data_IF_511199613273
#
_entry.id   IF_511199613273
#
_cell.length_a   1.000
_cell.length_b   1.000
_cell.length_c   1.000
_cell.angle_alpha   90.00
_cell.angle_beta   90.00
_cell.angle_gamma   90.00
#
_symmetry.space_group_name_H-M   'P 1'
#
loop_
_entity.id
_entity.type
_entity.pdbx_description
1 polymer ?
#
# COMPACT_ATOMS: atom_id res chain seq x y z
N UNK A 1 -45.07 -33.35 -6.80
CA UNK A 1 -45.38 -32.59 -5.81
C UNK A 1 -45.72 -31.36 -5.82
N UNK A 2 -46.58 -30.38 -5.21
CA UNK A 2 -46.56 -29.16 -5.72
C UNK A 2 -45.55 -28.48 -4.02
N UNK A 3 -45.62 -28.88 -3.02
CA UNK A 3 -45.12 -29.12 -1.67
C UNK A 3 -43.56 -29.31 -2.32
N UNK A 4 -42.96 -29.52 -2.67
CA UNK A 4 -41.84 -30.32 -3.19
C UNK A 4 -41.30 -28.59 -3.83
N UNK A 5 -41.64 -28.07 -4.98
CA UNK A 5 -41.68 -27.48 -6.11
C UNK A 5 -41.31 -25.84 -4.97
N UNK A 6 -42.41 -25.59 -3.74
CA UNK A 6 -42.88 -24.29 -3.00
C UNK A 6 -41.71 -24.49 -2.23
N UNK A 7 -40.94 -25.77 -1.33
CA UNK A 7 -39.98 -25.69 -0.81
C UNK A 7 -38.71 -25.11 -1.61
N UNK A 8 -38.61 -25.98 -2.64
CA UNK A 8 -37.25 -25.54 -3.62
C UNK A 8 -37.53 -24.17 -3.53
N UNK A 9 -38.22 -23.19 -4.35
CA UNK A 9 -38.42 -22.17 -4.33
C UNK A 9 -38.28 -21.08 -3.41
N UNK A 10 -38.66 -21.56 -2.31
CA UNK A 10 -38.80 -20.56 -0.70
C UNK A 10 -36.87 -21.04 -0.57
N UNK A 11 -36.56 -22.35 -0.45
CA UNK A 11 -34.86 -22.46 -0.27
C UNK A 11 -34.28 -21.44 -1.50
N UNK A 12 -34.28 -21.58 -2.47
CA UNK A 12 -33.67 -20.75 -3.53
C UNK A 12 -33.68 -19.16 -3.04
N UNK A 13 -35.10 -18.87 -2.66
CA UNK A 13 -35.04 -16.80 -2.00
C UNK A 13 -34.55 -17.13 -0.90
N UNK A 14 -34.66 -17.84 0.13
CA UNK A 14 -33.45 -17.63 1.49
C UNK A 14 -31.95 -17.80 1.06
N UNK A 15 -31.70 -18.73 0.06
CA UNK A 15 -30.36 -18.09 -0.27
C UNK A 15 -29.86 -17.05 -1.22
N UNK A 16 -30.68 -17.07 -1.95
CA UNK A 16 -30.42 -15.51 -3.02
C UNK A 16 -30.61 -14.20 -1.94
N UNK A 17 -30.89 -14.40 -0.80
CA UNK A 17 -31.33 -13.32 0.09
C UNK A 17 -29.72 -13.05 0.71
N UNK A 18 -29.35 -14.61 1.54
CA UNK A 18 -28.47 -14.65 2.06
C UNK A 18 -26.98 -14.08 1.71
N UNK A 19 -26.87 -14.87 0.05
CA UNK A 19 -25.97 -14.21 -0.83
C UNK A 19 -25.59 -12.99 -1.13
N UNK A 20 -26.69 -12.76 -1.11
CA UNK A 20 -27.19 -11.18 -1.68
C UNK A 20 -26.11 -9.77 0.11
N UNK A 21 -27.14 -10.68 0.89
CA UNK A 21 -26.39 -10.00 1.87
C UNK A 21 -25.28 -9.82 2.59
N UNK A 22 -24.66 -10.64 2.25
CA UNK A 22 -22.99 -11.47 2.01
C UNK A 22 -22.27 -10.22 1.45
N UNK A 23 -22.74 -9.89 -0.12
CA UNK A 23 -22.24 -9.68 -1.24
C UNK A 23 -22.07 -7.89 -0.51
N UNK A 24 -23.31 -7.47 0.22
CA UNK A 24 -23.50 -6.42 0.30
C UNK A 24 -22.47 -5.93 1.55
N UNK A 25 -22.63 -6.54 2.38
CA UNK A 25 -21.62 -6.53 3.88
C UNK A 25 -19.97 -6.69 2.96
N UNK A 26 -19.69 -7.44 1.97
CA UNK A 26 -18.20 -7.67 1.27
C UNK A 26 -17.89 -6.26 1.10
N UNK A 27 -19.27 -5.65 -0.33
CA UNK A 27 -18.88 -4.28 -0.43
C UNK A 27 -18.57 -3.21 0.24
N UNK A 28 -19.59 -3.19 1.61
CA UNK A 28 -19.15 -2.11 2.42
C UNK A 28 -17.80 -2.31 3.17
N UNK A 29 -17.19 -3.34 3.41
CA UNK A 29 -15.88 -3.37 4.05
C UNK A 29 -14.75 -2.85 3.03
N UNK A 30 -15.47 -3.24 1.89
CA UNK A 30 -13.98 -3.28 0.82
C UNK A 30 -14.56 -1.72 0.70
N UNK A 31 -15.16 -0.71 0.58
CA UNK A 31 -15.44 0.38 0.24
C UNK A 31 -14.40 1.03 1.57
N UNK A 32 -14.94 0.57 2.67
CA UNK A 32 -14.30 1.40 4.36
C UNK A 32 -12.67 0.90 4.12
N UNK A 33 -12.16 0.09 3.92
CA UNK A 33 -10.83 -0.14 3.43
C UNK A 33 -10.18 0.89 2.40
N UNK A 34 -10.97 0.70 1.56
CA UNK A 34 -9.85 1.28 0.35
C UNK A 34 -10.18 2.76 0.74
N UNK A 35 -10.64 3.33 1.60
CA UNK A 35 -10.90 4.86 1.90
C UNK A 35 -9.93 5.03 3.37
N UNK A 36 -9.68 4.15 3.96
CA UNK A 36 -8.43 4.29 4.95
C UNK A 36 -7.17 3.81 3.88
N UNK A 37 -7.03 3.56 2.61
CA UNK A 37 -5.87 3.19 2.28
C UNK A 37 -5.77 4.88 1.41
N UNK A 38 -6.76 5.16 1.02
CA UNK A 38 -6.82 6.91 0.48
C UNK A 38 -6.15 8.04 1.42
N UNK A 39 -6.57 7.91 2.74
CA UNK A 39 -6.00 8.09 3.46
C UNK A 39 -4.81 8.17 4.20
N UNK A 40 -4.05 6.59 4.26
CA UNK A 40 -3.06 6.60 4.47
C UNK A 40 -1.91 7.32 3.17
N UNK A 41 -2.74 7.24 2.26
CA UNK A 41 -1.64 7.53 0.81
C UNK A 41 -1.09 8.74 1.18
N UNK A 42 -2.78 10.20 1.75
CA UNK A 42 -2.67 11.10 1.60
C UNK A 42 -1.56 12.03 2.72
N UNK A 43 -1.75 10.94 3.56
CA UNK A 43 -0.74 11.20 5.02
C UNK A 43 0.79 11.22 4.94
N UNK A 44 1.13 9.75 4.13
CA UNK A 44 2.02 9.52 3.37
C UNK A 44 2.91 10.43 2.43
N UNK A 45 2.26 10.87 1.50
CA UNK A 45 2.39 11.93 1.39
C UNK A 45 2.96 13.21 1.62
N UNK A 46 1.92 13.72 2.17
CA UNK A 46 2.67 15.09 3.07
C UNK A 46 3.71 14.41 4.13
N UNK A 47 3.81 13.28 4.40
CA UNK A 47 4.96 13.10 5.41
C UNK A 47 5.93 12.77 4.45
N UNK A 48 6.13 12.40 3.35
CA UNK A 48 7.31 11.85 2.65
C UNK A 48 7.68 13.44 2.05
N UNK A 49 7.12 14.65 1.48
CA UNK A 49 7.26 15.81 1.36
C UNK A 49 7.74 16.60 2.32
N UNK A 50 7.61 16.35 3.84
CA UNK A 50 7.81 16.80 5.25
C UNK A 50 9.58 16.62 5.52
N UNK A 51 9.87 15.22 5.37
CA UNK A 51 11.25 14.53 5.21
C UNK A 51 11.78 14.93 4.55
N UNK A 52 11.87 15.52 3.03
CA UNK A 52 12.16 15.68 1.98
C UNK A 52 12.90 17.10 2.20
N UNK A 53 11.55 17.92 2.68
CA UNK A 53 12.37 19.38 3.34
C UNK A 53 13.44 19.36 4.27
N UNK A 54 13.01 18.65 5.51
CA UNK A 54 14.28 18.66 6.60
C UNK A 54 15.41 17.67 5.86
N UNK A 55 15.35 16.93 5.37
CA UNK A 55 16.41 16.57 4.71
C UNK A 55 17.39 17.48 3.63
N UNK A 56 16.60 18.47 2.94
CA UNK A 56 17.26 19.81 2.35
C UNK A 56 18.17 21.08 3.40
N UNK A 57 17.29 20.88 4.70
CA UNK A 57 17.50 21.48 5.62
C UNK A 57 18.86 21.06 6.49
N UNK A 58 19.23 19.95 6.76
CA UNK A 58 20.02 19.01 6.98
C UNK A 58 21.36 18.70 6.15
N UNK A 59 21.19 19.20 4.58
CA UNK A 59 22.67 18.53 3.86
C UNK A 59 21.94 19.12 2.27
N UNK A 60 21.66 20.34 2.28
CA UNK A 60 21.52 20.62 0.66
C UNK A 60 22.11 20.23 -0.06
N UNK A 61 23.83 20.55 -0.14
CA UNK A 61 24.36 20.30 -1.14
C UNK A 61 24.37 18.29 -1.42
N UNK A 62 23.77 17.64 -0.41
CA UNK A 62 23.96 16.26 -1.16
C UNK A 62 22.29 15.44 -1.39
N UNK A 63 21.57 16.59 -1.58
CA UNK A 63 20.01 16.43 -1.75
C UNK A 63 19.95 16.91 -3.94
N UNK A 64 19.42 15.82 -4.17
CA UNK A 64 19.09 15.86 -5.38
C UNK A 64 17.67 16.01 -5.79
N UNK A 65 16.84 15.32 -4.83
CA UNK A 65 15.50 15.87 -5.47
C UNK A 65 14.45 16.74 -4.87
N UNK A 66 13.47 17.21 -5.20
CA UNK A 66 13.15 18.07 -4.65
C UNK A 66 11.83 17.81 -3.83
N UNK A 67 11.35 18.24 -3.13
CA UNK A 67 9.97 18.00 -2.21
C UNK A 67 8.79 17.60 -3.09
N UNK A 68 8.22 18.48 -4.05
CA UNK A 68 7.12 17.88 -4.51
C UNK A 68 7.75 17.11 -5.46
N UNK A 69 8.73 16.82 -6.13
CA UNK A 69 8.96 15.69 -6.51
C UNK A 69 9.20 14.12 -6.23
N UNK A 70 9.30 14.34 -4.66
CA UNK A 70 9.66 13.23 -4.13
C UNK A 70 8.02 12.72 -3.77
N UNK A 71 6.95 13.54 -4.04
CA UNK A 71 5.38 13.21 -3.98
C UNK A 71 4.66 13.19 -5.71
N UNK A 72 5.62 13.65 -6.40
CA UNK A 72 4.50 13.70 -7.79
C UNK A 72 5.20 12.62 -8.34
N UNK A 73 6.22 11.55 -7.99
CA UNK A 73 6.96 10.56 -8.99
C UNK A 73 5.39 9.44 -8.47
N UNK A 74 4.89 9.56 -7.49
CA UNK A 74 4.12 8.16 -7.40
C UNK A 74 2.78 7.95 -8.18
N UNK A 75 2.52 9.26 -8.66
CA UNK A 75 1.16 9.09 -9.79
C UNK A 75 1.63 9.10 -11.01
N UNK A 76 3.09 9.49 -11.47
CA UNK A 76 2.97 9.20 -12.53
C UNK A 76 3.39 7.30 -12.83
N UNK A 77 3.08 6.41 -13.80
CA UNK A 77 3.00 5.23 -13.13
C UNK A 77 4.59 4.76 -13.91
N UNK A 78 5.00 5.04 -14.83
CA UNK A 78 6.26 5.19 -15.12
C UNK A 78 7.42 4.99 -14.38
N UNK A 79 7.33 6.25 -13.62
CA UNK A 79 8.42 6.58 -12.25
C UNK A 79 8.36 6.16 -11.45
N UNK A 80 6.78 5.60 -10.84
CA UNK A 80 6.54 5.37 -10.16
C UNK A 80 6.88 4.03 -9.19
N UNK A 81 7.94 3.41 -10.21
CA UNK A 81 8.65 2.07 -10.20
C UNK A 81 9.90 1.95 -9.72
N UNK A 82 10.33 3.12 -10.07
CA UNK A 82 11.84 3.18 -9.30
C UNK A 82 12.66 4.70 -8.56
N UNK A 83 11.58 5.77 -8.92
CA UNK A 83 11.87 7.12 -8.66
C UNK A 83 11.49 7.19 -6.93
N UNK A 84 10.40 7.05 -6.79
CA UNK A 84 10.04 7.07 -5.07
C UNK A 84 11.08 6.27 -4.15
N UNK A 85 11.77 4.81 -5.14
CA UNK A 85 12.83 4.36 -3.79
C UNK A 85 14.09 5.42 -4.16
N UNK A 86 14.66 6.04 -5.63
CA UNK A 86 15.71 6.94 -5.18
C UNK A 86 15.76 8.11 -4.13
N UNK A 87 13.94 8.94 -4.20
CA UNK A 87 14.04 9.72 -3.40
C UNK A 87 13.97 9.50 -1.98
N UNK A 88 13.63 8.32 -1.32
CA UNK A 88 13.73 7.74 -0.17
C UNK A 88 15.37 7.24 0.27
N UNK A 89 16.19 7.15 -0.91
CA UNK A 89 17.21 6.15 -0.37
C UNK A 89 18.05 7.54 -0.43
N UNK A 90 17.96 8.97 -1.22
CA UNK A 90 18.53 10.03 -0.62
C UNK A 90 18.37 10.76 0.54
N UNK A 91 17.02 10.98 0.96
CA UNK A 91 16.21 10.94 2.39
C UNK A 91 17.28 10.50 3.00
N UNK A 92 16.93 8.98 3.43
CA UNK A 92 18.02 8.04 4.01
C UNK A 92 19.33 8.75 4.08
N UNK A 93 19.91 8.36 3.31
CA UNK A 93 21.60 9.12 3.05
C UNK A 93 21.42 10.48 4.05
N UNK A 94 21.22 11.08 3.56
CA UNK A 94 20.98 13.04 4.21
C UNK A 94 20.66 12.68 5.50
N UNK A 95 19.43 11.89 6.11
CA UNK A 95 19.51 11.57 7.31
C UNK A 95 20.19 10.85 8.39
N UNK A 96 20.98 9.69 7.81
CA UNK A 96 21.81 8.80 8.50
C UNK A 96 23.13 9.59 8.12
N UNK A 97 23.48 9.76 7.56
CA UNK A 97 24.60 10.20 6.93
C UNK A 97 25.70 8.67 6.88
N UNK A 98 26.52 8.39 7.35
CA UNK A 98 27.45 7.43 7.38
C UNK A 98 26.90 6.13 8.05
N UNK A 99 25.19 6.03 8.68
CA UNK A 99 24.87 5.16 9.63
C UNK A 99 24.18 4.07 8.49
N UNK A 100 24.93 3.09 8.88
CA UNK A 100 24.45 1.89 7.56
C UNK A 100 23.38 1.12 8.19
N UNK A 101 23.06 1.48 9.84
CA UNK A 101 21.89 0.60 10.36
C UNK A 101 20.56 0.01 10.19
N UNK A 102 20.53 0.38 8.80
CA UNK A 102 19.02 0.11 8.21
C UNK A 102 19.19 0.24 6.77
N UNK A 103 20.78 -0.19 6.13
CA UNK A 103 20.78 0.04 4.87
C UNK A 103 20.05 -1.11 4.02
N UNK A 104 19.73 -2.42 4.49
CA UNK A 104 19.01 -3.35 3.78
C UNK A 104 17.31 -3.06 3.72
N UNK A 105 16.68 -2.78 5.10
CA UNK A 105 15.31 -2.26 5.29
C UNK A 105 14.52 -1.85 3.97
N UNK A 106 15.36 -0.55 3.61
CA UNK A 106 14.42 0.35 2.55
C UNK A 106 14.50 -0.53 0.94
N UNK A 107 15.71 -1.21 0.48
CA UNK A 107 15.44 -1.56 -0.75
C UNK A 107 14.32 -3.21 -0.09
N UNK A 108 14.35 -4.03 0.80
CA UNK A 108 13.16 -4.98 0.97
C UNK A 108 12.08 -4.31 0.84
N UNK A 109 11.62 -3.28 1.75
CA UNK A 109 9.93 -2.81 1.40
C UNK A 109 10.17 -2.10 -0.05
N UNK A 110 10.56 -1.49 -0.32
CA UNK A 110 10.45 -1.47 -1.86
C UNK A 110 10.20 -2.73 -2.57
N UNK A 111 10.70 -3.70 -2.59
CA UNK A 111 10.68 -4.95 -3.30
C UNK A 111 9.51 -5.84 -3.29
N UNK A 112 9.00 -5.41 -1.65
CA UNK A 112 7.91 -6.00 -1.29
C UNK A 112 6.66 -4.89 -1.75
N UNK A 113 7.17 -3.75 -1.84
CA UNK A 113 6.22 -2.97 -2.41
C UNK A 113 5.33 -2.88 -3.90
N UNK A 114 6.74 -3.37 -4.88
CA UNK A 114 6.51 -3.56 -6.47
C UNK A 114 5.76 -4.91 -6.26
N UNK A 115 5.81 -5.70 -5.37
CA UNK A 115 5.28 -7.28 -5.69
C UNK A 115 4.67 -7.23 -5.15
N UNK A 116 3.68 -6.56 -4.27
CA UNK A 116 2.24 -6.11 -3.42
C UNK A 116 1.63 -5.64 -4.89
N UNK A 117 1.75 -4.46 -5.43
CA UNK A 117 1.37 -3.71 -6.41
C UNK A 117 1.73 -5.25 -8.00
N UNK A 118 2.34 -5.71 -8.36
CA UNK A 118 1.39 -6.90 -9.03
C UNK A 118 0.91 -7.63 -8.99
N UNK A 119 0.86 -8.72 -7.49
CA UNK A 119 -0.21 -8.92 -6.99
C UNK A 119 -1.58 -8.61 -7.16
N UNK A 120 -1.86 -7.34 -6.67
CA UNK A 120 -2.95 -6.44 -6.86
C UNK A 120 -3.43 -5.90 -8.27
N UNK A 121 -2.34 -6.04 -9.32
CA UNK A 121 -2.98 -6.06 -11.00
C UNK A 121 -3.60 -6.87 -11.30
N UNK A 122 -2.34 -8.32 -10.90
CA UNK A 122 -3.28 -9.87 -11.21
C UNK A 122 -4.65 -9.87 -10.58
N UNK A 123 -5.09 -9.62 -9.54
CA UNK A 123 -6.26 -9.85 -8.38
C UNK A 123 -6.86 -8.99 -9.32
N UNK A 124 -7.30 -7.68 -9.73
CA UNK A 124 -8.04 -6.77 -10.52
C UNK A 124 -8.31 -7.34 -11.83
N UNK A 125 -6.71 -7.92 -12.89
CA UNK A 125 -7.29 -8.45 -14.13
C UNK A 125 -8.29 -9.49 -13.98
N UNK A 126 -7.95 -10.51 -12.96
CA UNK A 126 -8.45 -11.82 -12.55
C UNK A 126 -9.89 -11.79 -12.52
N UNK A 127 -10.29 -10.45 -11.43
CA UNK A 127 -11.69 -9.84 -11.09
C UNK A 127 -12.51 -9.49 -12.48
N UNK A 128 -11.97 -8.45 -12.99
CA UNK A 128 -12.52 -8.20 -14.27
C UNK A 128 -12.50 -8.83 -15.62
N UNK A 129 -12.00 -9.64 -15.67
CA UNK A 129 -12.15 -10.76 -16.97
C UNK A 129 -12.76 -11.84 -16.49
N UNK A 130 -13.66 -12.27 -15.28
CA UNK A 130 -14.15 -13.20 -14.74
C UNK A 130 -15.71 -14.04 -15.37
N UNK A 131 -15.39 -14.05 -16.74
CA UNK A 131 -16.55 -14.83 -17.37
C UNK A 131 -16.40 -16.45 -16.69
N UNK A 132 -15.51 -16.98 -15.99
CA UNK A 132 -15.28 -18.38 -15.94
C UNK A 132 -15.34 -18.20 -14.45
N UNK A 133 -15.89 -19.23 -13.51
CA UNK A 133 -15.71 -19.72 -11.79
C UNK A 133 -14.49 -19.74 -11.92
N UNK A 134 -13.32 -20.30 -12.63
CA UNK A 134 -12.52 -20.59 -12.15
C UNK A 134 -11.35 -19.42 -12.09
N UNK A 135 -11.34 -18.37 -12.46
CA UNK A 135 -11.19 -16.75 -12.50
C UNK A 135 -11.76 -16.16 -11.08
N UNK A 136 -12.84 -16.84 -10.70
CA UNK A 136 -13.62 -16.13 -8.79
C UNK A 136 -12.54 -16.31 -8.06
N UNK A 137 -12.25 -18.18 -8.41
CA UNK A 137 -11.68 -19.14 -7.41
C UNK A 137 -9.83 -18.59 -6.75
N UNK A 138 -9.52 -18.55 -8.40
CA UNK A 138 -7.94 -17.57 -8.37
C UNK A 138 -7.83 -16.34 -7.71
N UNK A 139 -8.92 -15.45 -8.07
CA UNK A 139 -8.68 -14.08 -7.10
C UNK A 139 -8.96 -14.68 -5.23
N UNK A 140 -9.88 -15.40 -5.65
CA UNK A 140 -10.03 -15.45 -3.71
C UNK A 140 -8.68 -15.91 -3.38
N UNK A 141 -8.07 -16.66 -3.93
CA UNK A 141 -7.21 -17.37 -3.26
C UNK A 141 -5.86 -15.98 -3.59
N UNK A 142 -5.63 -15.30 -4.05
CA UNK A 142 -4.78 -13.90 -4.35
C UNK A 142 -4.90 -13.37 -3.09
N UNK A 143 -6.18 -12.64 -3.13
CA UNK A 143 -7.16 -12.28 -2.26
C UNK A 143 -6.77 -12.81 -0.86
N UNK A 144 -6.21 -13.93 -0.61
CA UNK A 144 -5.75 -14.49 0.42
C UNK A 144 -4.62 -14.38 1.02
N UNK A 145 -3.25 -14.48 0.12
CA UNK A 145 -2.30 -14.53 -0.37
C UNK A 145 -1.82 -12.76 0.00
N UNK A 146 -2.10 -12.13 -0.35
CA UNK A 146 -2.04 -10.56 -0.34
C UNK A 146 -2.13 -9.81 1.04
N UNK A 147 -2.87 -10.82 1.87
CA UNK A 147 -3.14 -9.86 3.27
C UNK A 147 -1.97 -10.18 3.96
N UNK A 148 -1.34 -11.34 4.33
CA UNK A 148 0.29 -11.19 4.98
C UNK A 148 0.96 -10.45 4.36
N UNK A 149 1.25 -10.49 3.21
CA UNK A 149 2.09 -9.26 2.38
C UNK A 149 2.06 -7.49 2.60
N UNK A 150 0.68 -7.76 2.58
CA UNK A 150 0.01 -6.36 3.03
C UNK A 150 0.39 -6.01 4.35
N UNK A 151 0.12 -6.57 5.22
CA UNK A 151 0.40 -6.25 7.13
C UNK A 151 1.77 -6.51 7.11
N UNK A 152 2.61 -7.12 6.46
CA UNK A 152 4.06 -6.87 6.17
C UNK A 152 4.47 -5.81 5.80
N UNK A 153 4.10 -5.36 4.47
CA UNK A 153 4.29 -4.10 4.21
C UNK A 153 3.98 -3.14 4.70
N UNK A 154 2.86 -3.23 5.60
CA UNK A 154 2.79 -1.46 6.35
C UNK A 154 3.53 -1.82 8.04
N UNK A 155 4.23 -3.07 8.19
CA UNK A 155 5.08 -2.50 9.30
C UNK A 155 5.82 -2.00 8.83
N UNK A 156 6.74 -2.52 7.89
CA UNK A 156 8.34 -2.41 7.12
C UNK A 156 7.91 -0.87 6.69
N UNK A 157 7.03 -0.08 6.05
CA UNK A 157 6.54 1.65 5.75
C UNK A 157 6.92 1.86 7.35
N UNK A 158 5.91 1.40 8.27
CA UNK A 158 5.69 2.06 9.26
C UNK A 158 7.18 2.38 10.18
N UNK A 159 8.29 1.20 9.77
CA UNK A 159 9.13 1.11 10.79
C UNK A 159 10.58 2.29 10.05
N UNK A 160 10.20 2.63 8.81
CA UNK A 160 10.71 3.75 7.87
C UNK A 160 10.02 4.69 8.27
N UNK A 161 9.16 4.99 8.32
CA UNK A 161 8.34 6.38 8.82
C UNK A 161 9.19 6.77 10.30
N UNK A 162 8.79 5.62 11.35
CA UNK A 162 9.40 6.27 13.01
C UNK A 162 10.78 6.62 12.47
N UNK A 163 11.29 5.32 12.20
CA UNK A 163 12.94 5.51 12.02
C UNK A 163 13.73 6.92 11.46
N UNK A 164 13.13 7.56 10.10
CA UNK A 164 14.03 8.71 9.53
C UNK A 164 13.33 9.79 10.28
N UNK A 165 11.90 10.10 10.57
CA UNK A 165 11.50 10.81 11.64
C UNK A 165 12.01 10.86 13.10
N UNK A 166 12.19 9.72 13.40
CA UNK A 166 13.03 10.31 14.81
C UNK A 166 15.04 10.49 14.19
N UNK A 167 15.31 10.38 13.59
CA UNK A 167 16.63 10.23 13.11
C UNK A 167 16.37 12.24 12.69
N UNK A 168 16.01 12.44 12.17
CA UNK A 168 15.91 13.79 11.55
C UNK A 168 16.02 14.44 12.84
N UNK A 169 14.47 14.20 13.85
CA UNK A 169 14.71 15.57 14.88
C UNK A 169 16.01 15.04 15.59
N UNK A 170 16.23 14.07 16.11
CA UNK A 170 17.85 13.64 16.82
C UNK A 170 18.46 14.84 16.38
N UNK A 171 19.03 15.02 15.26
CA UNK A 171 19.92 15.81 14.28
C UNK A 171 19.79 17.16 14.79
N UNK A 172 18.24 17.76 14.33
CA UNK A 172 18.06 19.00 14.76
C UNK A 172 17.97 19.60 15.96
N UNK A 173 17.70 18.48 17.00
CA UNK A 173 18.16 18.80 18.25
C UNK A 173 19.51 19.49 18.13
N UNK A 174 20.81 18.50 17.58
CA UNK A 174 22.26 18.21 18.20
C UNK A 174 22.40 19.48 17.21
N UNK A 175 22.00 20.83 16.12
CA UNK A 175 22.16 22.06 16.43
C UNK A 175 21.93 22.98 16.56
N UNK A 176 20.58 23.14 17.42
CA UNK A 176 20.23 24.33 18.39
C UNK A 176 21.19 24.26 19.63
#
# INVERSE_FOLDING_TARGET
SYLQLYSEKSYGNALSNYITKLDQITILVSIGQQSVYFAIAIVSCAWINRVCKNAWLLDAPHMKITPVWSVVHYFIPVLNLWKPYMAMKDIRRTSYGNDHSLGKTLPLWWTMWLLFNIITLVVVWSTNNADSRENYVMANKLKLIKLPVEVALSIFFSTIVMNVTRTQKMRILQWC
#
